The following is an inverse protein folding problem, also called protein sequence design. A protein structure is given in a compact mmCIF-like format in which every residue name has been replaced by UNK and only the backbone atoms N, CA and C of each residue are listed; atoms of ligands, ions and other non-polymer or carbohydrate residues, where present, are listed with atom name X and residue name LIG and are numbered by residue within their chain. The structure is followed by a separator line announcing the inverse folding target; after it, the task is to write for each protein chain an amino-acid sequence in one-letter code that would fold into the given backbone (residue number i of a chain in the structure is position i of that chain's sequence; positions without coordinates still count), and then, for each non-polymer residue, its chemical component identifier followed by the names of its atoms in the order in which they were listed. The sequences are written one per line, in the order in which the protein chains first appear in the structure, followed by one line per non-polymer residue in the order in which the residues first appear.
data_IF_963928475746
#
_entry.id   IF_963928475746
#
_cell.length_a   1.000
_cell.length_b   1.000
_cell.length_c   1.000
_cell.angle_alpha   90.00
_cell.angle_beta   90.00
_cell.angle_gamma   90.00
#
_symmetry.space_group_name_H-M   'P 1'
#
loop_
_entity.id
_entity.type
_entity.pdbx_description
1 polymer ?
#
# COMPACT_ATOMS: atom_id res chain seq x y z
N UNK A 1 -6.02 47.10 11.15
CA UNK A 1 -4.60 46.84 9.78
C UNK A 1 -4.90 45.45 9.67
N UNK A 2 -5.83 45.58 8.49
CA UNK A 2 -6.39 44.11 7.40
C UNK A 2 -5.40 43.82 6.31
N UNK A 3 -4.61 45.27 5.94
CA UNK A 3 -3.59 45.68 4.96
C UNK A 3 -2.72 44.43 4.71
N UNK A 4 -2.58 44.46 5.87
CA UNK A 4 -1.08 43.32 5.98
C UNK A 4 -1.28 41.42 5.73
N UNK A 5 -2.26 41.03 5.99
CA UNK A 5 -2.87 39.82 5.69
C UNK A 5 -3.17 39.17 4.35
N UNK A 6 -3.97 39.81 3.54
CA UNK A 6 -3.64 39.51 2.06
C UNK A 6 -2.55 39.48 0.76
N UNK A 7 -1.51 40.19 1.60
CA UNK A 7 0.07 39.41 1.19
C UNK A 7 0.65 38.55 1.57
N UNK A 8 0.11 38.27 3.15
CA UNK A 8 0.48 36.85 3.51
C UNK A 8 -0.07 35.88 3.17
N UNK A 9 -1.16 35.69 2.83
CA UNK A 9 -2.09 34.90 1.87
C UNK A 9 -1.46 34.32 0.94
N UNK A 10 -1.64 35.48 0.09
CA UNK A 10 -0.96 35.17 -1.32
C UNK A 10 0.39 34.54 -1.12
N UNK A 11 1.68 34.84 -0.78
CA UNK A 11 2.70 34.11 -0.40
C UNK A 11 2.27 32.65 -0.15
N UNK A 12 1.50 32.55 1.53
CA UNK A 12 1.68 30.99 1.75
C UNK A 12 0.95 30.24 0.67
N UNK A 13 0.05 30.62 -0.24
CA UNK A 13 -0.59 30.17 -0.95
C UNK A 13 0.35 29.39 -2.68
N UNK A 14 0.90 30.54 -2.70
CA UNK A 14 2.21 30.53 -3.89
C UNK A 14 3.12 29.36 -3.20
N UNK A 15 3.76 29.56 -2.38
CA UNK A 15 4.83 28.00 -1.38
C UNK A 15 3.92 27.06 -1.32
N UNK A 16 2.59 26.98 -1.25
CA UNK A 16 1.81 25.78 -1.02
C UNK A 16 1.27 25.24 -3.18
N UNK A 17 1.25 25.99 -3.60
CA UNK A 17 1.33 25.77 -5.35
C UNK A 17 2.56 25.00 -5.56
N UNK A 18 3.45 25.56 -5.10
CA UNK A 18 4.65 25.54 -5.65
C UNK A 18 5.02 24.01 -5.26
N UNK A 19 4.59 23.82 -3.88
CA UNK A 19 5.01 22.12 -3.34
C UNK A 19 4.54 21.29 -3.35
N UNK A 20 3.15 21.85 -4.15
CA UNK A 20 1.89 20.82 -3.88
C UNK A 20 2.68 19.91 -4.83
N UNK A 21 3.24 19.92 -6.01
CA UNK A 21 3.43 18.96 -6.74
C UNK A 21 4.45 17.74 -6.11
N UNK A 22 5.51 17.96 -5.67
CA UNK A 22 6.34 17.60 -5.07
C UNK A 22 5.79 16.89 -3.76
N UNK A 23 5.44 17.19 -3.13
CA UNK A 23 3.89 16.56 -1.76
C UNK A 23 3.07 15.63 -3.05
N UNK A 24 2.56 15.40 -4.01
CA UNK A 24 1.77 14.85 -4.39
C UNK A 24 2.91 13.76 -5.17
N UNK A 25 3.95 13.86 -5.70
CA UNK A 25 4.77 12.93 -5.98
C UNK A 25 5.12 11.88 -5.51
N UNK A 26 5.49 12.33 -3.83
CA UNK A 26 5.80 11.67 -2.32
C UNK A 26 5.21 11.21 -1.99
N UNK A 27 3.79 10.78 -1.84
CA UNK A 27 2.60 10.33 -1.58
C UNK A 27 2.15 9.87 -3.10
N UNK A 28 2.47 9.57 -3.75
CA UNK A 28 2.46 8.85 -5.13
C UNK A 28 3.17 7.92 -4.74
N UNK A 29 4.90 7.71 -4.57
CA UNK A 29 5.49 7.12 -4.47
C UNK A 29 5.64 5.96 -3.27
N UNK A 30 5.15 6.66 -2.27
CA UNK A 30 4.57 6.07 -1.25
C UNK A 30 3.74 4.81 -1.13
N UNK A 31 2.42 5.68 -1.67
CA UNK A 31 2.03 4.18 -2.49
C UNK A 31 1.81 3.26 -3.04
N UNK A 32 2.75 3.48 -4.22
CA UNK A 32 3.64 2.18 -4.92
C UNK A 32 4.32 1.69 -4.71
N UNK A 33 5.50 1.71 -3.40
CA UNK A 33 5.69 0.98 -2.29
C UNK A 33 5.18 0.28 -1.74
N UNK A 34 4.06 0.92 -1.09
CA UNK A 34 3.07 0.29 -0.11
C UNK A 34 2.10 -1.09 -1.25
N UNK A 35 1.38 -0.70 -2.22
CA UNK A 35 1.06 -1.70 -3.16
C UNK A 35 1.89 -2.87 -3.41
N UNK A 36 3.32 -2.40 -3.63
CA UNK A 36 4.26 -3.19 -4.10
C UNK A 36 4.86 -4.61 -3.48
N UNK A 37 4.99 -3.83 -1.59
CA UNK A 37 4.86 -4.47 -0.75
C UNK A 37 4.08 -5.43 -0.14
N UNK A 38 2.64 -4.99 -0.49
CA UNK A 38 1.51 -5.65 -0.51
C UNK A 38 1.42 -7.10 -1.48
N UNK A 39 1.60 -6.78 -2.67
CA UNK A 39 1.65 -7.63 -3.45
C UNK A 39 2.82 -9.13 -3.61
N UNK A 40 3.85 -8.47 -3.02
CA UNK A 40 4.73 -9.57 -2.96
C UNK A 40 4.24 -10.28 -1.59
N UNK A 41 3.87 -10.10 -0.93
CA UNK A 41 3.38 -10.30 0.62
C UNK A 41 2.25 -11.35 0.57
N UNK A 42 1.25 -10.78 -0.63
CA UNK A 42 -0.32 -11.71 -0.94
C UNK A 42 1.07 -12.73 -2.11
N UNK A 43 1.73 -12.69 -2.57
CA UNK A 43 2.64 -13.44 -3.63
C UNK A 43 3.21 -14.87 -2.85
N UNK A 44 4.23 -14.38 -1.46
CA UNK A 44 4.63 -15.09 -0.79
C UNK A 44 3.57 -16.29 0.08
N UNK A 45 2.47 -15.60 0.15
CA UNK A 45 1.41 -16.37 1.13
C UNK A 45 0.91 -17.32 0.20
N UNK A 46 0.67 -17.05 -0.74
CA UNK A 46 -0.09 -18.09 -1.74
C UNK A 46 0.86 -19.31 -2.55
N UNK A 47 2.44 -18.56 -2.74
CA UNK A 47 3.31 -19.21 -3.32
C UNK A 47 3.71 -20.63 -2.35
N UNK A 48 2.93 -22.38 -3.41
CA UNK A 48 3.20 -23.39 -2.41
C UNK A 48 5.24 -23.76 -2.54
N UNK A 49 6.01 -23.18 -2.88
CA UNK A 49 7.26 -23.24 -2.67
C UNK A 49 7.38 -23.27 -1.19
N UNK A 50 7.20 -22.43 -0.69
CA UNK A 50 7.69 -21.81 0.84
C UNK A 50 6.79 -22.87 1.57
N UNK A 51 7.39 -22.84 3.25
CA UNK A 51 6.75 -23.71 3.88
C UNK A 51 5.31 -23.15 4.73
N UNK A 52 4.65 -24.15 4.73
CA UNK A 52 3.18 -23.87 5.05
C UNK A 52 3.03 -23.25 6.04
N UNK A 53 3.54 -23.52 7.08
CA UNK A 53 3.34 -22.92 8.46
C UNK A 53 4.03 -21.42 8.55
N UNK A 54 4.75 -21.35 7.34
CA UNK A 54 5.32 -19.77 8.10
C UNK A 54 4.53 -18.93 6.70
N UNK A 55 4.01 -19.26 6.07
CA UNK A 55 2.69 -18.67 5.12
C UNK A 55 1.39 -18.62 6.14
N UNK A 56 0.85 -19.57 6.57
CA UNK A 56 -0.14 -19.20 7.60
C UNK A 56 -0.06 -18.84 8.41
N UNK A 57 1.40 -18.36 9.29
CA UNK A 57 1.62 -17.92 10.37
C UNK A 57 1.80 -15.98 10.20
N UNK A 58 1.95 -15.72 8.65
CA UNK A 58 2.32 -14.74 8.22
C UNK A 58 0.83 -13.72 8.30
N UNK A 59 0.21 -15.11 7.05
CA UNK A 59 -1.41 -14.68 7.04
C UNK A 59 -2.28 -14.39 8.25
N UNK A 60 -2.08 -15.06 9.25
CA UNK A 60 -2.99 -14.87 10.18
C UNK A 60 -2.25 -13.59 11.06
N UNK A 61 -1.42 -13.37 10.96
CA UNK A 61 -0.25 -12.41 11.90
C UNK A 61 -1.20 -10.93 11.22
N UNK A 62 -1.22 -10.83 9.71
CA UNK A 62 -1.74 -9.69 8.73
C UNK A 62 -3.25 -9.35 8.80
N UNK A 63 -4.03 -10.56 9.39
CA UNK A 63 -5.65 -10.64 8.86
C UNK A 63 -6.12 -11.11 7.95
N UNK A 64 -4.83 -11.70 7.13
CA UNK A 64 -5.77 -11.79 5.26
C UNK A 64 -5.71 -13.49 5.44
N UNK A 65 -6.47 -13.85 4.53
CA UNK A 65 -6.79 -15.16 3.92
C UNK A 65 -5.50 -15.93 3.58
N UNK A 66 -5.62 -17.27 4.69
CA UNK A 66 -4.28 -18.37 4.49
C UNK A 66 -4.32 -18.65 2.54
N UNK A 67 -3.71 -19.53 2.71
CA UNK A 67 -2.70 -20.05 1.34
C UNK A 67 -4.41 -20.58 0.66
N UNK A 68 -4.03 -20.31 -0.65
CA UNK A 68 -5.44 -21.13 -1.30
C UNK A 68 -5.05 -22.46 -1.11
N UNK A 69 -6.49 -23.00 -0.39
CA UNK A 69 -6.20 -24.50 -0.52
C UNK A 69 -6.73 -25.36 -1.89
N UNK A 70 -5.28 -26.09 -2.90
CA UNK A 70 -5.64 -26.63 -3.72
C UNK A 70 -6.78 -27.46 -3.67
N UNK A 71 -7.51 -26.88 -5.08
CA UNK A 71 -9.02 -27.07 -5.34
C UNK A 71 -9.06 -28.59 -5.46
N UNK A 72 -9.70 -28.99 -4.50
CA UNK A 72 -10.22 -30.77 -4.33
C UNK A 72 -11.12 -30.97 -5.75
N UNK A 73 -10.57 -31.21 -6.88
CA UNK A 73 -11.20 -31.94 -8.12
C UNK A 73 -12.08 -33.01 -7.19
N UNK A 74 -13.12 -33.19 -7.07
CA UNK A 74 -13.62 -34.72 -6.86
C UNK A 74 -13.35 -35.82 -7.87
N UNK A 75 -12.34 -36.35 -7.35
CA UNK A 75 -11.90 -37.67 -7.82
C UNK A 75 -13.34 -38.58 -8.48
N UNK A 76 -13.66 -38.55 -10.12
CA UNK A 76 -14.66 -38.73 -10.86
C UNK A 76 -14.42 -40.14 -10.94
N UNK A 77 -14.65 -41.19 -10.26
CA UNK A 77 -14.42 -42.65 -10.28
C UNK A 77 -15.86 -43.12 -10.20
#
# INVERSE_FOLDING_TARGET
MPDTEQPYVDTLANQLHTRHPDLLATAENDLAVLRTRIALTVAFIHDPTYDHNARTALAQRLGLPGPAHPKTTPETT
#
